data_IF_297981514217
#
_entry.id   IF_297981514217
#
_cell.length_a   1.000
_cell.length_b   1.000
_cell.length_c   1.000
_cell.angle_alpha   90.00
_cell.angle_beta   90.00
_cell.angle_gamma   90.00
#
_symmetry.space_group_name_H-M   'P 1'
#
loop_
_entity.id
_entity.type
_entity.pdbx_description
1 polymer ?
#
# COMPACT_ATOMS: atom_id res chain seq x y z
N UNK A 1 1.11 37.84 39.93
CA UNK A 1 0.32 37.08 39.63
C UNK A 1 -0.12 37.41 38.39
N UNK A 2 0.51 36.96 37.22
CA UNK A 2 -0.08 36.40 35.71
C UNK A 2 -1.18 36.14 36.10
N UNK A 3 -2.38 36.88 35.28
CA UNK A 3 -3.62 36.57 34.78
C UNK A 3 -3.45 35.15 34.13
N UNK A 4 -3.82 33.93 34.34
CA UNK A 4 -3.78 32.77 32.87
C UNK A 4 -5.27 33.36 32.10
N UNK A 5 -5.04 33.43 31.04
CA UNK A 5 -6.17 33.25 29.90
C UNK A 5 -6.66 31.86 30.36
N UNK A 6 -7.99 31.94 30.32
CA UNK A 6 -8.33 30.71 30.22
C UNK A 6 -7.99 29.95 28.33
N UNK A 7 -8.13 28.79 28.68
CA UNK A 7 -7.55 28.38 27.16
C UNK A 7 -9.12 28.26 25.99
N UNK A 8 -8.73 28.74 25.17
CA UNK A 8 -9.60 28.59 23.75
C UNK A 8 -10.38 27.33 24.09
N UNK A 9 -11.90 27.73 24.19
CA UNK A 9 -13.20 26.57 23.47
C UNK A 9 -13.53 26.04 22.26
N UNK A 10 -13.22 25.33 21.95
CA UNK A 10 -13.48 24.37 20.18
C UNK A 10 -14.60 23.74 20.35
N UNK A 11 -15.50 23.97 19.56
CA UNK A 11 -16.35 23.14 19.36
C UNK A 11 -16.42 21.38 19.79
N UNK A 12 -17.11 20.64 20.32
CA UNK A 12 -16.80 19.30 20.08
C UNK A 12 -16.45 18.69 18.58
N UNK A 13 -17.28 19.42 17.63
CA UNK A 13 -17.32 18.76 16.06
C UNK A 13 -16.22 18.78 15.42
N UNK A 14 -15.45 19.56 16.28
CA UNK A 14 -14.14 20.15 15.05
C UNK A 14 -13.07 18.79 15.56
N UNK A 15 -13.45 18.17 16.88
CA UNK A 15 -12.66 16.75 16.95
C UNK A 15 -12.75 15.94 16.21
N UNK A 16 -14.17 15.74 15.81
CA UNK A 16 -14.73 14.49 15.15
C UNK A 16 -15.03 14.93 13.50
N UNK A 17 -14.88 15.61 13.30
CA UNK A 17 -15.05 16.36 11.77
C UNK A 17 -13.75 15.55 10.88
N UNK A 18 -13.82 15.46 9.64
CA UNK A 18 -12.75 15.21 8.72
C UNK A 18 -11.90 16.63 8.78
N UNK A 19 -10.95 16.91 8.15
CA UNK A 19 -10.36 17.99 7.46
C UNK A 19 -10.96 18.45 6.00
N UNK A 20 -11.01 19.42 6.05
CA UNK A 20 -11.60 20.31 5.20
C UNK A 20 -10.96 19.94 3.83
N UNK A 21 -9.62 19.76 3.86
CA UNK A 21 -8.54 19.30 3.06
C UNK A 21 -7.47 18.11 3.06
N UNK A 22 -6.88 17.13 2.83
CA UNK A 22 -6.00 16.79 3.97
C UNK A 22 -5.33 15.58 2.65
N UNK A 23 -4.28 14.63 3.27
CA UNK A 23 -3.80 13.83 2.23
C UNK A 23 -2.68 13.88 1.27
N UNK A 24 -2.07 15.09 1.09
CA UNK A 24 -2.03 15.40 -0.22
C UNK A 24 -0.87 14.64 -1.08
N UNK A 25 -0.60 14.00 -2.12
CA UNK A 25 0.28 13.39 -3.22
C UNK A 25 0.59 13.85 -4.23
N UNK A 26 1.79 14.01 -5.03
CA UNK A 26 2.13 14.08 -6.32
C UNK A 26 1.95 13.15 -7.03
N UNK A 27 1.77 13.24 -8.45
CA UNK A 27 2.37 12.38 -9.12
C UNK A 27 3.43 12.36 -9.21
N UNK A 28 4.07 10.53 -10.35
CA UNK A 28 5.46 10.60 -10.28
C UNK A 28 6.21 11.64 -11.00
N UNK A 29 5.40 12.12 -12.19
CA UNK A 29 5.84 13.49 -13.18
C UNK A 29 5.85 14.75 -12.17
N UNK A 30 5.17 15.15 -11.18
CA UNK A 30 5.07 15.91 -10.16
C UNK A 30 4.00 17.40 -10.88
N UNK A 31 3.12 16.50 -12.24
CA UNK A 31 2.20 17.69 -13.02
C UNK A 31 0.75 17.54 -12.34
N UNK A 32 0.49 16.65 -11.07
CA UNK A 32 -0.79 16.70 -10.83
C UNK A 32 -0.73 16.48 -9.09
N UNK A 33 -1.48 17.21 -8.44
CA UNK A 33 -1.03 17.16 -6.25
C UNK A 33 -2.66 16.30 -6.45
N UNK A 34 -2.69 15.63 -6.05
CA UNK A 34 -4.20 14.79 -5.17
C UNK A 34 -3.63 15.06 -3.91
N UNK A 35 -5.42 15.17 -3.47
CA UNK A 35 -5.45 15.55 -2.33
C UNK A 35 -6.52 14.71 -1.80
N UNK A 36 -7.58 14.50 -0.30
CA UNK A 36 -8.81 14.35 -0.02
C UNK A 36 -9.76 15.67 0.27
N UNK A 37 -10.79 15.95 0.03
CA UNK A 37 -11.64 16.46 0.85
C UNK A 37 -13.23 15.95 1.08
N UNK A 38 -13.81 16.31 1.70
CA UNK A 38 -15.22 15.53 2.41
C UNK A 38 -16.87 15.89 1.16
N UNK A 39 -16.83 15.56 0.82
CA UNK A 39 -17.95 16.04 0.00
C UNK A 39 -19.18 14.74 0.12
N UNK A 40 -20.05 15.54 -0.21
CA UNK A 40 -21.73 15.26 0.04
C UNK A 40 -21.83 14.71 -1.80
N UNK A 41 -22.87 13.74 -1.64
CA UNK A 41 -23.04 13.33 -2.90
C UNK A 41 -24.78 12.75 -2.64
N UNK A 42 -26.07 12.82 -3.71
CA UNK A 42 -27.20 12.38 -3.16
C UNK A 42 -27.90 12.79 -2.01
N UNK A 43 -27.84 13.93 -1.37
CA UNK A 43 -28.01 14.35 -0.07
C UNK A 43 -27.65 13.96 1.24
N UNK A 44 -26.64 13.15 0.70
CA UNK A 44 -25.62 12.26 1.92
C UNK A 44 -24.81 12.75 2.89
N UNK A 45 -24.33 12.12 4.13
CA UNK A 45 -23.35 12.82 4.82
C UNK A 45 -22.08 12.66 3.62
N UNK A 46 -21.16 13.48 3.85
CA UNK A 46 -20.21 14.03 3.44
C UNK A 46 -19.05 12.91 3.88
N UNK A 47 -18.09 12.55 2.65
CA UNK A 47 -17.50 11.86 2.79
C UNK A 47 -16.00 12.14 1.99
N UNK A 48 -14.90 11.90 2.59
CA UNK A 48 -13.51 12.17 1.74
C UNK A 48 -13.36 10.97 0.74
N UNK A 49 -13.11 11.85 -0.62
CA UNK A 49 -13.10 11.66 -1.60
C UNK A 49 -11.37 12.01 -2.49
N UNK A 50 -11.49 11.31 -3.39
CA UNK A 50 -9.92 12.09 -4.05
C UNK A 50 -10.62 12.84 -5.19
N UNK A 51 -9.44 14.31 -4.72
CA UNK A 51 -9.72 15.58 -5.72
C UNK A 51 -8.02 15.58 -6.46
N UNK A 52 -8.03 15.93 -7.56
CA UNK A 52 -7.21 16.12 -8.28
C UNK A 52 -7.06 17.82 -8.80
N UNK A 53 -5.72 18.25 -8.60
CA UNK A 53 -5.61 19.71 -9.35
C UNK A 53 -3.92 19.56 -10.16
N UNK A 54 -4.09 20.27 -11.56
CA UNK A 54 -3.08 20.22 -12.19
C UNK A 54 -2.11 21.41 -11.49
N UNK A 55 -0.72 21.23 -11.82
CA UNK A 55 0.42 21.87 -10.92
C UNK A 55 1.18 23.00 -12.21
N UNK A 56 1.22 24.09 -12.23
CA UNK A 56 1.94 24.98 -12.80
C UNK A 56 3.64 25.27 -11.82
N UNK A 57 4.30 24.51 -11.92
CA UNK A 57 5.54 24.40 -11.41
C UNK A 57 5.07 23.56 -10.12
N UNK A 58 4.96 24.68 -9.25
CA UNK A 58 4.99 24.66 -7.78
C UNK A 58 3.83 24.94 -7.47
N UNK A 59 2.68 25.61 -8.21
CA UNK A 59 1.39 26.28 -8.09
C UNK A 59 0.34 25.65 -8.58
N UNK A 60 -0.45 25.55 -7.79
CA UNK A 60 -1.61 24.58 -8.10
C UNK A 60 -2.47 25.50 -8.90
N UNK A 61 -3.26 25.00 -10.58
CA UNK A 61 -3.69 25.81 -11.77
C UNK A 61 -4.59 25.17 -11.73
N UNK A 62 -5.43 25.69 -12.20
CA UNK A 62 -7.33 25.91 -12.31
C UNK A 62 -7.91 25.67 -11.15
N UNK A 63 -9.17 24.77 -11.60
CA UNK A 63 -9.98 24.18 -10.19
C UNK A 63 -9.75 22.80 -9.90
N UNK A 64 -9.13 22.31 -8.99
CA UNK A 64 -9.28 20.79 -8.37
C UNK A 64 -10.69 20.22 -8.51
N UNK A 65 -10.70 18.99 -9.03
CA UNK A 65 -12.00 18.10 -9.67
C UNK A 65 -11.40 16.98 -8.69
N UNK A 66 -12.98 16.63 -8.12
CA UNK A 66 -13.45 15.61 -7.74
C UNK A 66 -13.28 14.03 -8.78
N UNK A 67 -12.34 13.57 -8.29
CA UNK A 67 -12.04 12.32 -9.56
C UNK A 67 -13.14 10.99 -8.77
N UNK A 68 -13.27 10.67 -7.51
CA UNK A 68 -14.24 9.85 -6.93
C UNK A 68 -15.46 10.09 -6.66
N UNK A 69 -15.89 8.91 -6.17
CA UNK A 69 -17.65 9.43 -6.18
C UNK A 69 -18.28 8.34 -4.66
N UNK A 70 -17.30 8.34 -3.68
CA UNK A 70 -17.84 7.17 -2.63
C UNK A 70 -18.36 8.05 -1.86
N UNK A 71 -20.01 7.40 -1.54
CA UNK A 71 -20.99 7.71 -0.32
C UNK A 71 -21.37 6.73 0.34
N UNK A 72 -20.66 5.40 0.48
CA UNK A 72 -21.02 4.96 1.95
C UNK A 72 -19.65 5.11 2.69
N UNK A 73 -18.45 5.13 2.64
CA UNK A 73 -17.59 5.52 3.34
C UNK A 73 -16.55 5.96 2.73
N UNK A 74 -15.53 6.78 4.34
CA UNK A 74 -14.55 7.97 3.48
C UNK A 74 -13.47 6.71 3.33
N UNK A 75 -12.74 7.19 2.28
CA UNK A 75 -11.14 7.20 1.02
C UNK A 75 -10.43 7.10 2.18
N UNK A 76 -9.99 6.37 2.79
CA UNK A 76 -8.91 5.98 4.26
C UNK A 76 -7.53 6.67 3.30
N UNK A 77 -7.12 6.10 2.82
CA UNK A 77 -6.01 6.14 1.77
C UNK A 77 -5.98 6.15 0.28
N UNK A 78 -5.04 6.27 -0.38
CA UNK A 78 -4.77 6.33 -1.65
C UNK A 78 -3.40 6.62 -2.19
N UNK A 79 -2.86 6.07 -3.47
CA UNK A 79 -1.72 6.31 -4.09
C UNK A 79 -1.68 6.38 -5.54
N UNK A 80 -0.70 7.27 -5.56
CA UNK A 80 -0.42 7.36 -7.38
C UNK A 80 0.34 5.96 -7.68
N UNK A 81 -0.40 5.79 -9.11
CA UNK A 81 0.75 4.65 -10.11
C UNK A 81 0.71 5.62 -11.05
N UNK A 82 2.58 5.84 -11.08
CA UNK A 82 2.88 6.79 -12.70
C UNK A 82 1.99 7.88 -12.18
N UNK A 83 2.10 8.59 -13.52
CA UNK A 83 1.61 9.83 -13.62
C UNK A 83 -0.39 10.32 -13.72
N UNK A 84 -0.99 9.43 -13.51
CA UNK A 84 -2.47 8.97 -14.18
C UNK A 84 -3.01 7.79 -14.05
N UNK A 85 -3.05 6.99 -12.69
CA UNK A 85 -3.48 6.28 -12.26
C UNK A 85 -3.58 6.33 -10.93
N UNK A 86 -4.52 6.83 -9.85
CA UNK A 86 -4.54 6.32 -8.43
C UNK A 86 -5.36 5.35 -7.65
N UNK A 87 -4.90 4.58 -7.10
CA UNK A 87 -4.82 3.58 -6.37
C UNK A 87 -5.22 3.66 -4.57
N UNK A 88 -6.73 2.69 -4.49
CA UNK A 88 -7.19 3.35 -3.25
C UNK A 88 -7.72 2.05 -2.52
N UNK A 89 -8.03 1.84 -1.58
CA UNK A 89 -8.55 0.46 -0.62
C UNK A 89 -10.31 0.68 -0.94
N UNK A 90 -10.92 -0.26 -1.12
CA UNK A 90 -12.52 0.31 -0.60
C UNK A 90 -13.08 -1.50 -0.18
N UNK A 91 -14.17 -0.86 0.91
CA UNK A 91 -15.23 -1.99 1.30
C UNK A 91 -16.40 -2.17 0.97
N UNK A 92 -17.01 -2.59 -0.13
CA UNK A 92 -17.79 -2.32 -1.36
C UNK A 92 -19.62 -2.78 -0.30
N UNK A 93 -19.25 -3.35 0.98
CA UNK A 93 -20.56 -4.06 1.71
C UNK A 93 -20.53 -3.77 3.10
N UNK A 94 -19.09 -3.08 3.47
CA UNK A 94 -19.28 -3.00 4.95
C UNK A 94 -18.48 -4.32 6.17
N UNK A 95 -18.21 -5.38 5.09
CA UNK A 95 -17.58 -6.70 5.86
C UNK A 95 -16.39 -6.57 5.90
N UNK A 96 -15.31 -5.82 5.86
CA UNK A 96 -13.58 -5.16 6.00
C UNK A 96 -12.98 -6.15 5.09
N UNK A 97 -13.89 -6.88 4.12
CA UNK A 97 -13.34 -7.37 2.63
C UNK A 97 -12.81 -6.48 1.82
N UNK A 98 -11.57 -5.88 2.22
CA UNK A 98 -11.21 -4.46 1.15
C UNK A 98 -10.97 -5.51 -0.27
N UNK A 99 -11.41 -4.37 -1.57
CA UNK A 99 -10.55 -4.79 -2.72
C UNK A 99 -9.99 -3.69 -3.09
N UNK A 100 -8.54 -3.97 -4.19
CA UNK A 100 -7.68 -2.69 -4.63
C UNK A 100 -8.53 -2.46 -5.68
N UNK A 101 -8.48 -0.75 -6.09
CA UNK A 101 -8.98 -0.23 -6.27
C UNK A 101 -8.47 0.58 -7.22
N UNK A 102 -8.48 0.77 -8.85
CA UNK A 102 -7.72 1.33 -9.65
C UNK A 102 -8.73 3.11 -9.80
N UNK A 103 -8.43 3.71 -10.19
CA UNK A 103 -9.17 5.44 -10.98
C UNK A 103 -8.37 5.97 -11.94
N UNK A 104 -9.05 6.15 -13.19
CA UNK A 104 -7.91 6.69 -14.08
C UNK A 104 -8.33 8.00 -13.83
N UNK A 105 -6.97 9.02 -14.02
CA UNK A 105 -7.15 10.64 -13.80
C UNK A 105 -8.21 11.11 -15.02
N UNK A 106 -7.64 10.92 -16.30
CA UNK A 106 -8.68 11.70 -17.56
C UNK A 106 -9.86 11.12 -17.39
N UNK A 107 -9.87 9.71 -17.35
CA UNK A 107 -11.57 9.23 -17.44
C UNK A 107 -11.76 9.04 -16.50
N UNK A 108 -11.99 9.39 -15.64
CA UNK A 108 -12.36 9.15 -13.87
C UNK A 108 -13.15 7.52 -14.04
N UNK A 109 -12.92 7.14 -14.96
CA UNK A 109 -13.56 5.54 -14.78
C UNK A 109 -12.73 4.66 -13.21
N UNK A 110 -13.36 4.26 -12.67
CA UNK A 110 -13.61 3.47 -11.15
C UNK A 110 -13.10 2.11 -11.74
N UNK A 111 -12.07 0.89 -11.15
CA UNK A 111 -11.83 -0.34 -12.07
C UNK A 111 -11.71 -1.13 -10.64
N UNK A 112 -12.41 -2.27 -9.86
CA UNK A 112 -12.19 -3.01 -9.17
C UNK A 112 -11.05 -3.74 -9.70
N UNK A 113 -9.81 -3.80 -9.29
CA UNK A 113 -8.94 -4.50 -9.31
C UNK A 113 -9.01 -6.08 -8.93
N UNK A 114 -9.52 -6.46 -7.91
CA UNK A 114 -9.76 -8.00 -6.79
C UNK A 114 -11.51 -7.95 -7.06
N UNK A 115 -12.19 -8.40 -8.29
CA UNK A 115 -13.21 -8.12 -8.46
C UNK A 115 -14.03 -9.52 -7.98
N UNK A 116 -13.73 -10.02 -7.05
CA UNK A 116 -13.85 -11.32 -6.43
C UNK A 116 -14.48 -11.32 -5.04
N UNK A 117 -15.91 -12.16 -4.98
CA UNK A 117 -16.67 -11.78 -3.61
C UNK A 117 -16.09 -12.72 -2.43
N UNK A 118 -16.72 -11.98 -1.31
CA UNK A 118 -16.08 -12.67 -0.25
C UNK A 118 -14.49 -12.45 -0.26
N UNK A 119 -13.43 -12.34 -0.68
CA UNK A 119 -11.93 -11.82 -0.37
C UNK A 119 -11.89 -10.36 -0.44
N UNK A 120 -10.60 -10.59 0.82
CA UNK A 120 -9.83 -9.42 1.26
C UNK A 120 -8.33 -9.62 0.46
N UNK A 121 -8.18 -7.90 -0.18
CA UNK A 121 -7.04 -7.58 -0.97
C UNK A 121 -6.47 -6.70 -0.26
N UNK A 122 -4.77 -6.64 -0.59
CA UNK A 122 -4.31 -5.70 -0.47
C UNK A 122 -2.87 -5.37 -1.55
N UNK A 123 -2.45 -4.59 -1.47
CA UNK A 123 -1.10 -3.76 -2.35
C UNK A 123 -0.06 -4.49 -1.64
N UNK A 124 0.48 -5.63 -2.31
CA UNK A 124 1.68 -6.23 -1.44
C UNK A 124 3.36 -5.56 -1.73
N UNK A 125 3.17 -4.83 -2.99
CA UNK A 125 4.29 -3.75 -3.37
C UNK A 125 3.70 -3.30 -4.78
N UNK A 126 3.85 -2.05 -4.08
CA UNK A 126 3.70 -0.70 -5.59
C UNK A 126 4.96 -1.00 -6.63
N UNK A 127 5.71 -1.81 -7.08
CA UNK A 127 6.55 -1.43 -8.23
C UNK A 127 6.94 -0.27 -8.86
N UNK A 128 7.37 0.59 -8.11
CA UNK A 128 7.90 1.87 -8.36
C UNK A 128 8.26 2.19 -9.78
N UNK A 129 9.08 1.07 -10.41
CA UNK A 129 9.87 0.78 -11.57
C UNK A 129 8.79 0.58 -12.58
N UNK A 130 7.72 0.72 -12.25
CA UNK A 130 6.86 -0.47 -13.92
C UNK A 130 5.48 0.13 -13.41
N UNK A 131 5.33 1.61 -14.08
CA UNK A 131 4.23 2.19 -14.21
C UNK A 131 2.77 1.66 -14.45
N UNK A 132 2.60 0.35 -14.99
CA UNK A 132 1.60 -0.63 -15.46
C UNK A 132 1.10 -1.81 -14.24
N UNK A 133 1.74 -2.29 -13.52
CA UNK A 133 1.72 -3.49 -12.81
C UNK A 133 1.78 -2.78 -10.84
N UNK A 134 1.20 -3.49 -10.17
CA UNK A 134 1.43 -3.65 -9.06
C UNK A 134 1.65 -5.21 -8.65
N UNK A 135 2.22 -5.40 -7.01
CA UNK A 135 1.61 -6.78 -6.57
C UNK A 135 0.39 -6.89 -5.97
N UNK A 136 -0.39 -7.72 -6.15
CA UNK A 136 -1.88 -7.60 -4.99
C UNK A 136 -1.71 -8.79 -4.23
N UNK A 137 -2.15 -8.79 -2.93
CA UNK A 137 -1.97 -10.36 -2.33
C UNK A 137 -3.60 -10.08 -1.95
N UNK A 138 -4.28 -10.98 -1.95
CA UNK A 138 -5.44 -11.87 -1.99
C UNK A 138 -5.62 -13.29 -1.70
N UNK A 139 -6.81 -13.60 -0.70
CA UNK A 139 -7.10 -14.36 -0.08
C UNK A 139 -8.51 -15.10 -1.09
N UNK A 140 -8.53 -14.91 -2.61
CA UNK A 140 -9.30 -15.84 -3.26
C UNK A 140 -9.82 -17.21 -3.23
N UNK A 141 -8.16 -17.72 -3.33
CA UNK A 141 -8.28 -19.32 -3.52
C UNK A 141 -8.19 -19.67 -2.53
N UNK A 142 -8.25 -19.41 -0.88
CA UNK A 142 -8.82 -19.92 0.13
C UNK A 142 -8.02 -18.63 1.45
N UNK A 143 -9.32 -18.55 2.06
CA UNK A 143 -9.21 -17.72 2.96
C UNK A 143 -8.52 -17.40 4.06
N UNK A 144 -7.65 -18.22 4.24
CA UNK A 144 -6.39 -18.29 5.05
C UNK A 144 -5.36 -17.54 4.80
N UNK A 145 -5.20 -17.60 3.68
CA UNK A 145 -3.87 -17.91 1.99
C UNK A 145 -3.69 -16.58 1.54
N UNK A 146 -2.96 -15.30 1.99
CA UNK A 146 -3.10 -14.54 0.42
C UNK A 146 -1.97 -14.51 -0.25
N UNK A 147 -2.45 -15.46 -1.43
CA UNK A 147 -1.60 -15.56 -2.67
C UNK A 147 -1.21 -14.30 -3.33
N UNK A 148 0.13 -13.75 -3.81
CA UNK A 148 0.71 -13.00 -4.51
C UNK A 148 0.17 -13.02 -6.28
N UNK A 149 -0.20 -11.81 -6.65
CA UNK A 149 -0.54 -11.97 -7.99
C UNK A 149 0.15 -10.57 -8.49
N UNK A 150 0.51 -9.86 -9.72
CA UNK A 150 1.03 -9.25 -10.53
C UNK A 150 -0.71 -8.47 -11.42
N UNK A 151 -0.42 -7.20 -10.92
CA UNK A 151 -1.95 -7.28 -11.37
C UNK A 151 -1.56 -5.94 -12.44
N UNK A 152 -1.52 -5.77 -13.66
CA UNK A 152 -1.69 -4.64 -14.24
C UNK A 152 -3.16 -3.79 -14.10
N UNK A 153 -2.51 -2.45 -13.65
CA UNK A 153 -4.04 -1.33 -13.29
C UNK A 153 -4.77 -0.67 -13.89
N UNK A 154 -4.53 -0.81 -15.50
CA UNK A 154 -5.76 -0.14 -16.15
C UNK A 154 -6.58 -1.55 -16.77
N UNK A 155 -6.00 -2.71 -16.93
CA UNK A 155 -7.29 -3.61 -17.70
C UNK A 155 -6.95 -4.49 -16.74
N UNK A 156 -7.01 -4.61 -15.54
CA UNK A 156 -7.15 -5.89 -14.05
C UNK A 156 -6.93 -6.99 -14.51
N UNK A 157 -5.75 -7.21 -15.69
CA UNK A 157 -5.01 -8.71 -15.89
C UNK A 157 -3.95 -9.40 -14.70
N UNK A 158 -4.35 -10.15 -14.01
CA UNK A 158 -3.73 -10.89 -13.36
C UNK A 158 -2.72 -11.87 -13.37
N UNK A 159 -1.60 -12.27 -13.35
CA UNK A 159 -0.85 -13.25 -13.01
C UNK A 159 -0.34 -13.72 -12.06
N UNK A 160 -1.21 -15.14 -11.19
CA UNK A 160 -0.02 -15.72 -10.29
C UNK A 160 1.00 -15.71 -9.87
N UNK A 161 1.56 -15.09 -8.83
CA UNK A 161 3.13 -15.27 -8.51
C UNK A 161 3.55 -15.93 -7.71
N UNK A 162 3.04 -16.41 -6.73
CA UNK A 162 3.39 -17.73 -5.76
C UNK A 162 2.05 -17.41 -4.86
N UNK A 163 1.98 -18.83 -4.59
CA UNK A 163 0.68 -19.38 -4.11
C UNK A 163 1.55 -19.25 -2.39
N UNK A 164 0.16 -18.79 -1.34
CA UNK A 164 1.00 -18.60 0.14
C UNK A 164 0.42 -20.76 0.93
N UNK A 165 1.62 -20.98 1.33
CA UNK A 165 1.26 -22.08 1.88
C UNK A 165 0.41 -22.04 3.32
N UNK A 166 0.32 -20.74 3.78
CA UNK A 166 -0.84 -20.91 4.69
C UNK A 166 0.59 -19.81 6.14
N UNK A 167 1.22 -19.89 5.68
CA UNK A 167 2.19 -18.75 7.12
C UNK A 167 2.99 -17.74 6.19
N UNK A 168 2.83 -17.41 5.00
CA UNK A 168 3.50 -16.04 4.67
C UNK A 168 2.50 -15.28 4.79
N UNK A 169 3.32 -14.10 5.40
CA UNK A 169 3.01 -12.71 6.21
C UNK A 169 3.39 -11.56 5.85
N UNK A 170 4.41 -11.63 4.94
CA UNK A 170 4.80 -10.21 4.03
C UNK A 170 5.61 -11.22 2.62
N UNK A 171 5.96 -10.36 1.26
CA UNK A 171 6.45 -10.37 0.21
C UNK A 171 7.41 -9.51 0.12
N UNK A 172 8.33 -9.61 -0.75
CA UNK A 172 9.58 -8.60 -0.68
C UNK A 172 9.85 -9.18 -2.87
N UNK A 173 9.83 -7.66 -3.19
CA UNK A 173 10.60 -7.88 -4.90
C UNK A 173 12.03 -7.03 -4.52
N UNK A 174 12.58 -7.87 -5.88
CA UNK A 174 14.14 -6.41 -6.08
C UNK A 174 13.53 -5.84 -7.08
N UNK A 175 14.79 -4.52 -7.15
CA UNK A 175 14.43 -3.12 -7.91
C UNK A 175 13.99 -3.77 -9.55
N UNK A 176 13.90 -4.66 -9.77
CA UNK A 176 13.16 -5.05 -11.48
C UNK A 176 11.78 -5.94 -11.09
N UNK A 177 11.26 -5.95 -9.90
CA UNK A 177 9.93 -6.22 -9.51
C UNK A 177 9.80 -7.61 -9.72
N UNK A 178 10.93 -8.46 -9.36
CA UNK A 178 10.44 -10.08 -9.23
C UNK A 178 10.57 -10.43 -7.79
N UNK A 179 9.69 -10.67 -7.46
CA UNK A 179 9.37 -11.74 -6.16
C UNK A 179 10.77 -12.71 -5.65
N UNK A 180 11.35 -12.01 -5.01
CA UNK A 180 12.35 -12.82 -4.69
C UNK A 180 12.49 -13.19 -2.97
N UNK A 181 12.30 -12.40 -2.10
CA UNK A 181 11.96 -12.89 -0.82
C UNK A 181 10.69 -12.90 0.06
N UNK A 182 10.76 -13.52 1.16
CA UNK A 182 9.25 -13.58 2.06
C UNK A 182 9.30 -13.88 3.39
N UNK A 183 8.27 -13.31 3.80
CA UNK A 183 8.38 -13.24 5.52
C UNK A 183 7.32 -14.53 6.01
N UNK A 184 7.78 -15.72 6.25
CA UNK A 184 6.89 -17.15 7.08
C UNK A 184 6.97 -16.72 8.41
N UNK A 185 5.96 -16.68 9.45
CA UNK A 185 5.72 -17.12 10.64
C UNK A 185 5.24 -18.84 11.20
N UNK A 186 5.52 -18.86 11.90
CA UNK A 186 4.60 -20.44 12.42
C UNK A 186 4.21 -19.93 13.75
N UNK A 187 4.03 -18.26 14.14
CA UNK A 187 3.40 -17.91 15.49
C UNK A 187 4.41 -17.73 16.90
N UNK A 188 5.63 -18.78 16.43
CA UNK A 188 6.55 -18.60 17.37
C UNK A 188 7.84 -18.30 16.98
N UNK A 189 7.93 -19.16 15.70
CA UNK A 189 9.38 -18.06 14.84
C UNK A 189 9.30 -17.68 13.65
N UNK A 190 9.58 -16.47 13.25
CA UNK A 190 9.69 -15.85 11.85
C UNK A 190 10.97 -16.36 11.11
N UNK A 191 10.50 -16.44 9.92
CA UNK A 191 12.15 -16.99 8.64
C UNK A 191 11.49 -15.92 7.75
N UNK A 192 12.64 -15.50 7.50
CA UNK A 192 13.16 -14.67 5.90
C UNK A 192 13.17 -15.81 4.89
N UNK A 193 12.84 -16.07 4.51
CA UNK A 193 12.77 -16.70 2.95
C UNK A 193 13.64 -16.04 1.56
N UNK A 194 14.34 -16.88 0.66
CA UNK A 194 15.28 -16.38 -0.65
C UNK A 194 14.70 -17.04 -1.52
N UNK A 195 14.87 -16.59 -2.45
CA UNK A 195 14.93 -17.62 -4.10
C UNK A 195 15.47 -16.37 -4.97
N UNK A 196 16.60 -16.85 -6.10
CA UNK A 196 17.34 -16.54 -6.78
C UNK A 196 16.39 -16.30 -8.07
N UNK A 197 15.57 -16.45 -8.58
CA UNK A 197 14.75 -16.24 -9.66
C UNK A 197 13.36 -17.11 -9.08
N UNK A 198 12.11 -15.85 -10.25
CA UNK A 198 10.79 -16.49 -9.69
C UNK A 198 10.52 -17.66 -9.98
N UNK A 199 11.11 -18.63 -10.59
CA UNK A 199 11.36 -20.15 -11.39
C UNK A 199 11.44 -21.05 -10.45
N UNK A 200 12.38 -20.41 -9.51
CA UNK A 200 12.85 -21.28 -8.37
C UNK A 200 11.99 -21.22 -6.91
N UNK A 201 12.12 -22.33 -6.04
CA UNK A 201 11.27 -22.35 -4.97
C UNK A 201 11.88 -21.74 -4.22
N UNK A 202 10.96 -21.19 -3.06
CA UNK A 202 11.92 -20.41 -1.53
C UNK A 202 13.03 -21.33 -0.66
N UNK A 203 13.85 -21.13 -0.63
CA UNK A 203 14.52 -21.77 0.67
C UNK A 203 14.86 -20.57 2.18
N UNK A 204 14.83 -21.70 3.75
CA UNK A 204 15.09 -20.67 4.31
C UNK A 204 16.27 -20.06 4.40
N UNK A 205 16.32 -18.37 4.68
CA UNK A 205 17.89 -17.56 4.94
C UNK A 205 18.15 -17.81 6.34
N UNK A 206 17.31 -16.84 6.91
CA UNK A 206 17.65 -16.42 8.54
C UNK A 206 16.45 -16.99 9.51
N UNK A 207 16.45 -17.38 10.34
CA UNK A 207 15.21 -17.51 11.10
C UNK A 207 15.37 -17.21 12.41
N UNK A 208 14.51 -16.46 13.44
CA UNK A 208 14.34 -15.62 14.38
C UNK A 208 13.56 -16.22 15.57
N UNK A 209 13.49 -16.58 16.47
CA UNK A 209 12.53 -15.97 17.78
C UNK A 209 12.08 -14.55 17.97
N UNK A 210 11.02 -14.60 18.96
CA UNK A 210 11.05 -13.26 19.65
C UNK A 210 11.61 -12.50 20.11
N UNK A 211 13.08 -12.84 20.51
CA UNK A 211 13.95 -12.37 21.00
C UNK A 211 14.37 -11.23 19.63
N UNK A 212 15.01 -11.73 18.87
CA UNK A 212 14.82 -11.04 17.80
C UNK A 212 14.44 -10.91 16.36
N UNK A 213 14.82 -9.71 15.37
CA UNK A 213 14.00 -9.88 14.47
C UNK A 213 14.92 -9.16 12.93
N UNK A 214 14.49 -9.83 12.12
CA UNK A 214 15.16 -9.72 10.43
C UNK A 214 13.88 -9.16 9.79
N UNK A 215 13.75 -7.43 9.43
CA UNK A 215 13.18 -7.06 8.73
C UNK A 215 13.71 -6.98 7.32
N UNK A 216 13.08 -6.77 6.51
CA UNK A 216 13.79 -6.73 5.00
C UNK A 216 13.25 -5.51 4.46
N UNK A 217 13.74 -4.70 4.26
CA UNK A 217 13.26 -3.40 4.04
C UNK A 217 13.53 -3.12 2.26
N UNK A 218 14.62 -3.55 1.63
CA UNK A 218 14.49 -3.42 -0.01
C UNK A 218 16.27 -4.45 -0.08
N UNK A 219 15.93 -4.61 -1.49
CA UNK A 219 16.96 -5.59 -1.92
C UNK A 219 18.35 -4.27 -2.39
N UNK A 220 19.57 -4.60 -2.36
CA UNK A 220 20.84 -3.62 -2.47
C UNK A 220 20.35 -3.03 -4.21
N UNK A 221 20.94 -2.08 -4.41
CA UNK A 221 20.51 -1.34 -5.96
C UNK A 221 21.29 -2.24 -7.01
N UNK A 222 22.13 -3.55 -6.77
CA UNK A 222 22.71 -3.93 -7.14
C UNK A 222 21.89 -5.52 -7.67
N UNK A 223 20.90 -5.45 -6.54
CA UNK A 223 19.95 -7.00 -6.53
C UNK A 223 20.58 -8.19 -6.20
N UNK A 224 21.70 -7.88 -5.52
CA UNK A 224 22.74 -8.97 -4.95
C UNK A 224 21.81 -9.62 -3.66
N UNK A 225 22.25 -8.23 -2.36
CA UNK A 225 21.69 -8.46 -0.86
C UNK A 225 21.14 -7.80 -0.59
N UNK A 226 20.19 -8.17 0.37
CA UNK A 226 19.14 -7.12 1.12
C UNK A 226 19.02 -6.34 1.59
N UNK A 227 19.05 -5.27 2.42
CA UNK A 227 19.10 -3.96 3.53
C UNK A 227 17.85 -4.85 4.30
N UNK A 228 17.85 -4.74 5.31
CA UNK A 228 17.60 -4.91 6.66
C UNK A 228 17.50 -4.42 8.00
N UNK A 229 16.60 -4.04 8.81
CA UNK A 229 16.60 -3.85 10.04
C UNK A 229 16.79 -5.14 11.12
N UNK A 230 17.80 -5.60 12.07
CA UNK A 230 17.89 -6.15 12.68
C UNK A 230 18.74 -5.87 13.84
N UNK A 231 17.97 -6.94 15.34
CA UNK A 231 18.80 -6.60 16.23
C UNK A 231 19.91 -7.89 16.50
N UNK A 232 19.93 -9.00 15.65
CA UNK A 232 20.83 -10.05 15.80
C UNK A 232 22.28 -9.76 16.32
N UNK A 233 22.11 -10.53 17.68
CA UNK A 233 23.42 -10.25 18.53
C UNK A 233 23.61 -9.03 19.27
N UNK A 234 22.70 -8.12 19.51
CA UNK A 234 22.89 -6.78 19.84
C UNK A 234 21.47 -6.55 20.72
N UNK A 235 21.68 -5.29 21.32
CA UNK A 235 19.75 -5.13 22.25
C UNK A 235 19.10 -4.13 21.09
N UNK A 236 19.37 -3.19 19.76
CA UNK A 236 18.99 -2.42 19.41
C UNK A 236 18.70 -3.13 18.07
N UNK A 237 17.69 -2.32 16.96
CA UNK A 237 18.00 -2.68 15.72
C UNK A 237 18.76 -1.62 14.87
N UNK A 238 19.27 -2.46 13.77
CA UNK A 238 20.42 -1.41 13.45
C UNK A 238 19.82 -1.86 11.40
N UNK A 239 20.81 -0.63 10.73
CA UNK A 239 20.51 -1.33 9.30
C UNK A 239 21.68 -2.29 9.38
N UNK A 240 21.33 -3.13 8.68
CA UNK A 240 22.66 -4.18 8.12
C UNK A 240 22.12 -4.51 6.48
N UNK A 241 23.52 -5.12 6.21
CA UNK A 241 22.52 -5.64 4.91
C UNK A 241 23.43 -7.14 5.20
N UNK A 242 22.49 -8.55 4.01
CA UNK A 242 22.06 -9.88 4.82
C UNK A 242 22.64 -10.42 3.13
N UNK A 243 23.80 -11.18 3.20
CA UNK A 243 23.97 -11.68 1.92
C UNK A 243 22.96 -12.85 1.92
N UNK A 244 22.55 -13.22 0.82
CA UNK A 244 22.08 -14.12 1.01
C UNK A 244 22.39 -15.44 0.53
N UNK A 245 23.95 -15.17 0.39
CA UNK A 245 24.56 -16.62 0.29
C UNK A 245 25.69 -16.99 1.48
N UNK A 246 25.96 -16.06 2.21
CA UNK A 246 26.11 -15.96 3.78
C UNK A 246 25.76 -15.08 4.87
N UNK A 247 24.13 -15.77 4.97
CA UNK A 247 23.25 -14.94 6.08
C UNK A 247 23.38 -14.85 7.47
#
# INVERSE_FOLDING_TARGET
>A
MSRESLPPVYPLTDFFRNPDRGFFRLSDDGRWLAFMEPVSFDDGPARMNIFVQELDGSTPAGEARCLTRETERDIAEYYWKGSDILLYAKDFQGDENFHVVAVDLHAGTVSDLTPYPETRAGIADDLYDDPDHILVAHNHREPQSFDVYRVNVRTGEETLLAENPGNIIAWHTDHHGRLRAATASDGLETTLLYRESETDGFRPLITTDFRSSVSPELFTFDNRCLYALSNRGRDCLALVIIDPDNP
#
